data_IF_058422493336
#
_entry.id   IF_058422493336
#
_cell.length_a   1.000
_cell.length_b   1.000
_cell.length_c   1.000
_cell.angle_alpha   90.00
_cell.angle_beta   90.00
_cell.angle_gamma   90.00
#
_symmetry.space_group_name_H-M   'P 1'
#
loop_
_entity.id
_entity.type
_entity.pdbx_description
1 polymer ?
#
# COMPACT_ATOMS: atom_id res chain seq x y z
N UNK A 1 -23.33 2.54 8.06
CA UNK A 1 -22.58 3.63 8.61
C UNK A 1 -21.16 3.63 7.66
N UNK A 2 -20.78 4.84 6.89
CA UNK A 2 -19.89 4.86 6.24
C UNK A 2 -18.00 5.22 6.90
N UNK A 3 -17.74 3.98 7.26
CA UNK A 3 -16.44 3.53 8.25
C UNK A 3 -15.74 5.17 7.93
N UNK A 4 -15.01 5.58 8.74
CA UNK A 4 -13.54 6.82 8.29
C UNK A 4 -12.59 6.07 7.47
N UNK A 5 -12.39 4.89 7.26
CA UNK A 5 -11.62 4.59 6.53
C UNK A 5 -11.73 4.45 5.05
N UNK A 6 -13.05 3.79 4.83
CA UNK A 6 -14.09 3.86 3.54
C UNK A 6 -14.09 5.63 3.12
N UNK A 7 -14.65 6.30 3.83
CA UNK A 7 -14.42 7.72 3.22
C UNK A 7 -13.04 8.14 3.09
N UNK A 8 -12.14 8.05 3.49
CA UNK A 8 -10.19 8.04 3.47
C UNK A 8 -10.41 7.44 1.96
N UNK A 9 -10.51 6.42 1.91
CA UNK A 9 -10.16 5.45 0.32
C UNK A 9 -10.82 6.15 -0.76
N UNK A 10 -12.09 6.59 -0.66
CA UNK A 10 -12.71 7.30 -1.87
C UNK A 10 -12.18 8.92 -2.33
N UNK A 11 -11.80 9.54 -1.26
CA UNK A 11 -11.14 10.75 -1.09
C UNK A 11 -10.08 10.62 -2.07
N UNK A 12 -9.32 9.86 -1.35
CA UNK A 12 -7.64 9.36 -2.23
C UNK A 12 -7.65 8.57 -3.67
N UNK A 13 -9.17 7.43 -3.77
CA UNK A 13 -9.31 6.79 -5.23
C UNK A 13 -9.99 8.39 -6.21
N UNK A 14 -10.47 9.47 -5.40
CA UNK A 14 -11.17 10.35 -6.74
C UNK A 14 -10.23 11.13 -6.75
N UNK A 15 -9.09 11.69 -6.22
CA UNK A 15 -7.62 12.23 -6.31
C UNK A 15 -7.12 11.45 -7.34
N UNK A 16 -6.60 9.99 -7.14
CA UNK A 16 -6.10 9.38 -8.21
C UNK A 16 -7.05 9.32 -9.92
N UNK A 17 -7.81 9.28 -9.53
CA UNK A 17 -8.66 9.01 -10.78
C UNK A 17 -8.78 10.75 -11.39
N UNK A 18 -8.65 11.77 -11.03
CA UNK A 18 -8.17 12.98 -11.31
C UNK A 18 -7.18 13.43 -11.93
N UNK A 19 -5.81 12.91 -11.36
CA UNK A 19 -4.53 12.84 -11.71
C UNK A 19 -4.69 12.02 -13.10
N UNK A 20 -4.96 10.45 -12.45
CA UNK A 20 -4.54 9.91 -14.04
C UNK A 20 -5.78 10.34 -15.29
N UNK A 21 -6.92 10.73 -15.06
CA UNK A 21 -7.24 11.12 -16.11
C UNK A 21 -6.72 12.45 -16.84
N UNK A 22 -6.45 13.32 -16.35
CA UNK A 22 -5.44 14.30 -16.51
C UNK A 22 -4.12 14.09 -17.39
N UNK A 23 -3.50 13.09 -16.89
CA UNK A 23 -2.31 12.14 -17.45
C UNK A 23 -2.05 10.86 -17.51
N UNK A 24 -2.49 10.78 -19.34
CA UNK A 24 -2.35 9.28 -18.88
C UNK A 24 -1.80 8.56 -19.44
N UNK A 25 -0.46 9.22 -19.45
CA UNK A 25 0.71 7.90 -19.21
C UNK A 25 1.27 8.32 -17.82
N UNK A 26 0.17 8.21 -16.56
CA UNK A 26 0.52 8.04 -15.55
C UNK A 26 1.29 6.60 -15.36
N UNK A 27 2.60 6.65 -14.73
CA UNK A 27 3.46 5.19 -14.28
C UNK A 27 2.89 4.82 -13.08
N UNK A 28 2.08 5.22 -11.97
CA UNK A 28 1.47 3.93 -10.97
C UNK A 28 -0.01 3.58 -11.27
N UNK A 29 -0.11 2.30 -11.79
CA UNK A 29 -1.58 1.77 -11.88
C UNK A 29 -0.76 0.24 -11.63
N UNK A 30 -2.24 -0.73 -11.92
CA UNK A 30 -2.27 -1.84 -11.54
C UNK A 30 -1.48 -2.71 -12.28
N UNK A 31 -0.32 -3.64 -11.80
CA UNK A 31 0.85 -4.02 -13.00
C UNK A 31 1.98 -3.26 -13.06
N UNK A 32 1.73 -2.15 -12.78
CA UNK A 32 3.64 -1.68 -12.46
C UNK A 32 4.53 -2.42 -11.55
N UNK A 33 3.74 -3.13 -10.32
CA UNK A 33 4.91 -3.58 -9.23
C UNK A 33 6.26 -3.05 -9.02
N UNK A 34 6.65 -1.64 -9.39
CA UNK A 34 8.00 -1.39 -8.90
C UNK A 34 8.36 -0.82 -7.91
N UNK A 35 7.05 -0.10 -7.08
CA UNK A 35 7.19 -0.09 -5.55
C UNK A 35 7.37 -1.29 -5.12
N UNK A 36 6.13 -2.46 -5.27
CA UNK A 36 6.14 -3.61 -4.59
C UNK A 36 6.96 -4.83 -4.81
N UNK A 37 7.79 -4.45 -5.33
CA UNK A 37 9.75 -5.09 -5.38
C UNK A 37 10.83 -4.07 -4.40
N UNK A 38 10.32 -3.29 -4.23
CA UNK A 38 11.00 -2.24 -3.08
C UNK A 38 10.54 -1.36 -2.47
N UNK A 39 9.80 -1.74 -1.37
CA UNK A 39 9.74 -1.19 -0.17
C UNK A 39 10.30 -0.75 0.20
N UNK A 40 10.18 0.89 1.08
CA UNK A 40 11.01 1.48 1.88
C UNK A 40 11.27 0.76 3.06
N UNK A 41 10.05 0.12 3.61
CA UNK A 41 9.94 -0.09 4.95
C UNK A 41 8.77 -1.71 5.14
N UNK A 42 8.59 -2.11 5.81
CA UNK A 42 7.48 -2.86 6.35
C UNK A 42 6.43 -2.34 6.59
N UNK A 43 4.85 -2.26 5.65
CA UNK A 43 3.80 -1.47 5.79
C UNK A 43 3.10 -1.33 7.56
N UNK A 44 2.95 -0.28 7.78
CA UNK A 44 1.96 -0.20 8.88
C UNK A 44 0.82 -0.28 8.65
N UNK A 45 0.10 -0.43 9.36
CA UNK A 45 -1.54 -0.67 9.19
C UNK A 45 -2.13 -0.39 10.39
N UNK A 46 -3.87 0.06 10.52
CA UNK A 46 -4.00 0.57 11.03
C UNK A 46 -4.72 -0.71 11.57
N UNK A 47 -5.97 -0.68 12.74
CA UNK A 47 -6.26 -2.43 12.78
C UNK A 47 -8.22 -2.42 11.97
N UNK A 48 -8.27 -0.89 11.41
CA UNK A 48 -9.47 -0.66 9.91
C UNK A 48 -8.60 -1.34 9.08
N UNK A 49 -7.34 -0.83 8.63
CA UNK A 49 -6.73 -1.18 7.05
C UNK A 49 -6.42 -2.61 7.44
N UNK A 50 -6.10 -3.23 8.21
CA UNK A 50 -5.79 -5.03 8.73
C UNK A 50 -7.13 -5.29 8.46
N UNK A 51 -8.23 -5.05 9.38
CA UNK A 51 -9.52 -5.53 8.72
C UNK A 51 -9.64 -5.94 7.45
N UNK A 52 -10.13 -4.85 6.86
CA UNK A 52 -10.15 -4.85 5.39
C UNK A 52 -8.75 -5.51 4.19
N UNK A 53 -7.85 -5.72 4.85
CA UNK A 53 -6.36 -6.06 4.21
C UNK A 53 -7.18 -7.89 4.58
N UNK A 54 -7.50 -8.36 5.54
CA UNK A 54 -7.95 -9.96 5.90
C UNK A 54 -8.98 -10.40 5.07
N UNK A 55 -10.02 -9.07 4.69
CA UNK A 55 -11.01 -9.88 3.77
C UNK A 55 -10.42 -10.11 2.19
N UNK A 56 -9.35 -9.57 1.88
CA UNK A 56 -8.69 -9.80 0.62
C UNK A 56 -7.85 -11.32 0.95
N UNK A 57 -7.03 -11.51 2.03
CA UNK A 57 -6.52 -12.43 2.68
C UNK A 57 -7.33 -13.78 2.55
N UNK A 58 -8.52 -13.92 2.82
CA UNK A 58 -9.51 -14.76 3.38
C UNK A 58 -10.34 -15.15 2.13
N UNK A 59 -10.10 -14.30 1.21
CA UNK A 59 -10.63 -14.79 -0.18
C UNK A 59 -9.90 -15.63 -1.46
N UNK A 60 -8.44 -15.68 -1.15
CA UNK A 60 -7.46 -16.41 -1.73
C UNK A 60 -7.16 -17.86 -1.51
N UNK A 61 -7.05 -18.19 -3.26
CA UNK A 61 -6.81 -19.85 -2.92
C UNK A 61 -5.76 -19.79 -1.52
N UNK A 62 -6.11 -21.41 -1.12
CA UNK A 62 -5.07 -21.52 0.43
C UNK A 62 -3.25 -21.79 0.07
N UNK A 63 -3.21 -21.95 -1.29
CA UNK A 63 -1.67 -22.28 -1.62
C UNK A 63 -1.36 -20.43 -1.99
N UNK A 64 -2.10 -19.98 -2.41
CA UNK A 64 -1.55 -18.30 -2.07
C UNK A 64 -1.52 -17.88 -0.66
N UNK A 65 -2.25 -18.04 -0.06
CA UNK A 65 -2.17 -17.81 1.62
C UNK A 65 -1.35 -18.10 2.08
N UNK A 66 -0.87 -19.59 1.87
CA UNK A 66 0.09 -20.46 2.40
C UNK A 66 1.43 -19.81 2.00
N UNK A 67 1.52 -18.99 0.54
CA UNK A 67 2.78 -18.40 0.24
C UNK A 67 3.14 -16.85 1.11
N UNK A 68 2.02 -16.48 1.22
CA UNK A 68 1.91 -14.69 1.77
C UNK A 68 2.44 -15.35 3.07
N UNK A 69 1.71 -16.08 3.64
CA UNK A 69 2.27 -16.68 5.14
C UNK A 69 3.71 -16.78 5.30
N UNK A 70 4.33 -17.81 4.45
CA UNK A 70 5.46 -17.62 4.53
C UNK A 70 6.10 -16.77 4.34
N UNK A 71 5.98 -15.92 2.97
CA UNK A 71 6.76 -14.87 2.85
C UNK A 71 7.03 -13.47 4.12
N UNK A 72 5.81 -13.28 5.00
CA UNK A 72 5.53 -12.57 5.84
C UNK A 72 6.30 -12.98 7.18
N UNK A 73 6.25 -14.35 7.16
CA UNK A 73 7.03 -14.67 8.38
C UNK A 73 8.94 -14.42 7.75
N UNK A 74 9.01 -14.85 6.58
CA UNK A 74 10.28 -14.38 6.31
C UNK A 74 10.71 -13.07 7.00
N UNK A 75 10.13 -12.25 5.92
CA UNK A 75 9.89 -10.80 6.13
C UNK A 75 10.16 -10.51 7.86
N UNK A 76 9.66 -11.03 8.67
CA UNK A 76 9.68 -11.01 10.40
C UNK A 76 10.90 -11.55 11.06
N UNK A 77 11.68 -12.64 10.21
CA UNK A 77 12.66 -12.90 11.13
C UNK A 77 13.97 -12.51 10.23
N UNK A 78 13.64 -12.07 8.93
CA UNK A 78 15.15 -11.35 8.27
C UNK A 78 15.02 -9.73 7.85
N UNK A 79 15.22 -8.56 8.52
CA UNK A 79 15.51 -6.90 8.33
C UNK A 79 16.49 -6.51 6.56
N UNK A 80 16.20 -7.83 6.00
CA UNK A 80 16.94 -7.75 4.87
C UNK A 80 16.26 -6.60 3.82
N UNK A 81 16.65 -5.72 3.70
CA UNK A 81 16.27 -5.08 1.93
C UNK A 81 16.69 -5.34 1.16
N UNK A 82 16.26 -5.12 -0.21
CA UNK A 82 14.66 -4.55 -0.23
C UNK A 82 13.92 -5.30 -0.12
N UNK A 83 12.69 -4.57 0.70
CA UNK A 83 11.55 -5.04 1.32
C UNK A 83 10.42 -5.51 0.00
N UNK A 84 10.52 -6.80 -0.23
CA UNK A 84 9.22 -7.54 -1.53
C UNK A 84 8.20 -7.49 -0.72
N UNK A 85 7.04 -6.93 -1.25
CA UNK A 85 5.58 -7.05 -1.00
C UNK A 85 5.07 -8.56 -0.83
N UNK A 86 4.51 -9.25 0.28
CA UNK A 86 4.44 -10.76 -0.01
C UNK A 86 3.12 -10.71 -1.00
N UNK A 87 1.93 -9.67 -0.90
CA UNK A 87 0.77 -9.37 -1.77
C UNK A 87 0.95 -9.67 -3.61
N UNK A 88 2.32 -9.44 -3.75
CA UNK A 88 2.79 -9.40 -5.41
C UNK A 88 2.71 -10.54 -5.48
N UNK A 89 2.06 -10.72 -6.62
CA UNK A 89 1.94 -12.01 -7.71
C UNK A 89 3.03 -11.66 -8.91
N UNK A 90 4.14 -12.24 -8.78
CA UNK A 90 5.64 -11.96 -9.47
C UNK A 90 5.24 -12.25 -11.41
N UNK A 91 4.41 -13.31 -11.37
CA UNK A 91 3.75 -13.51 -12.26
C UNK A 91 2.74 -12.77 -13.03
N UNK A 92 2.07 -11.93 -12.70
CA UNK A 92 1.36 -11.19 -13.35
C UNK A 92 1.77 -9.76 -12.67
N UNK A 93 2.95 -9.30 -12.13
CA UNK A 93 2.77 -8.50 -11.65
C UNK A 93 2.21 -7.33 -10.80
N UNK A 94 1.07 -8.08 -10.65
CA UNK A 94 -0.82 -7.82 -9.45
C UNK A 94 -0.54 -7.90 -8.13
N UNK A 95 -1.31 -7.08 -7.28
CA UNK A 95 -1.72 -7.17 -6.22
C UNK A 95 -2.55 -8.70 -5.87
N UNK A 96 -2.60 -9.28 -5.05
CA UNK A 96 -3.64 -10.24 -5.08
C UNK A 96 -4.56 -9.71 -4.53
N UNK A 97 -4.56 -8.63 -3.99
CA UNK A 97 -5.23 -7.95 -2.84
C UNK A 97 -5.70 -6.76 -3.09
N UNK A 98 -5.73 -6.42 -4.74
CA UNK A 98 -5.82 -4.81 -4.72
C UNK A 98 -6.88 -3.81 -4.39
N UNK A 99 -7.88 -4.51 -4.20
CA UNK A 99 -9.25 -4.16 -3.86
C UNK A 99 -9.08 -3.45 -2.58
N UNK A 100 -8.34 -4.35 -1.39
CA UNK A 100 -8.23 -4.34 -0.24
C UNK A 100 -6.61 -3.41 0.29
N UNK A 101 -5.81 -3.30 -0.85
CA UNK A 101 -5.04 -2.24 -0.59
C UNK A 101 -5.50 -1.26 0.69
N UNK A 102 -3.88 -1.31 1.43
CA UNK A 102 -3.87 -0.20 2.68
C UNK A 102 -3.56 1.04 2.00
N UNK A 103 -4.11 2.41 2.51
CA UNK A 103 -3.88 3.33 2.37
C UNK A 103 -2.45 4.17 1.73
N UNK A 104 -1.08 3.53 2.61
CA UNK A 104 -0.06 3.85 1.81
C UNK A 104 -0.06 3.59 0.46
N UNK A 105 -0.47 2.61 0.36
CA UNK A 105 -0.46 2.11 -1.29
C UNK A 105 -1.39 2.64 -2.42
N UNK A 106 -2.12 3.11 -1.69
CA UNK A 106 -3.31 4.33 -2.87
C UNK A 106 -2.77 5.16 -2.86
N UNK A 107 -2.66 5.71 -1.89
CA UNK A 107 -1.71 6.86 -1.78
C UNK A 107 -0.53 7.37 -2.42
N UNK A 108 0.42 5.96 -2.49
CA UNK A 108 1.56 6.29 -3.73
C UNK A 108 1.73 6.07 -4.84
N UNK A 109 2.76 7.43 -5.26
CA UNK A 109 2.92 8.37 -6.35
C UNK A 109 1.61 9.42 -6.52
N UNK A 110 0.62 9.65 -5.55
CA UNK A 110 -0.46 10.60 -6.06
C UNK A 110 0.31 12.12 -4.90
N UNK A 111 0.86 11.47 -3.94
CA UNK A 111 0.89 12.05 -2.95
C UNK A 111 2.02 12.67 -2.07
N UNK A 112 2.56 13.51 -1.92
CA UNK A 112 3.67 14.43 -1.49
C UNK A 112 3.99 14.17 0.01
N UNK A 113 5.02 14.21 0.58
CA UNK A 113 5.03 14.72 2.15
C UNK A 113 6.07 15.71 1.74
N UNK A 114 5.99 17.01 2.55
CA UNK A 114 6.81 18.00 2.29
C UNK A 114 8.28 18.38 2.41
N UNK A 115 9.15 17.32 3.14
CA UNK A 115 10.15 16.73 4.23
C UNK A 115 10.43 15.04 3.19
N UNK A 116 10.01 14.62 2.77
CA UNK A 116 10.16 12.93 2.71
C UNK A 116 9.91 12.61 1.04
N UNK A 117 9.76 13.80 0.03
CA UNK A 117 9.82 14.04 -1.14
C UNK A 117 8.59 12.84 -1.84
N UNK A 118 8.49 12.64 -3.55
CA UNK A 118 7.78 11.50 -3.64
C UNK A 118 8.03 10.02 -3.46
N UNK A 119 7.34 8.83 -2.87
CA UNK A 119 7.75 8.05 -2.76
C UNK A 119 8.47 7.36 -4.00
N UNK A 120 7.92 7.31 -5.49
CA UNK A 120 8.41 6.72 -6.93
C UNK A 120 9.22 7.70 -7.10
N UNK A 121 10.46 6.59 -7.81
CA UNK A 121 11.33 7.34 -7.88
C UNK A 121 11.14 7.75 -9.23
N UNK A 122 10.46 6.90 -10.24
CA UNK A 122 10.33 7.77 -11.66
C UNK A 122 9.60 8.44 -11.98
N UNK A 123 8.40 9.18 -10.34
CA UNK A 123 7.46 10.07 -10.46
C UNK A 123 8.53 11.50 -9.89
N UNK A 124 9.33 10.81 -9.27
CA UNK A 124 10.09 12.03 -8.81
C UNK A 124 11.16 12.58 -10.10
N UNK A 125 11.99 11.42 -11.03
CA UNK A 125 12.06 12.03 -12.25
C UNK A 125 11.73 12.60 -12.95
N UNK A 126 10.48 12.66 -12.95
CA UNK A 126 9.65 13.44 -14.39
C UNK A 126 9.58 14.85 -13.73
N UNK A 127 8.91 14.82 -11.93
CA UNK A 127 8.79 15.91 -11.31
C UNK A 127 10.27 16.94 -11.95
N UNK A 128 11.48 16.29 -11.28
CA UNK A 128 12.63 17.22 -11.22
C UNK A 128 13.00 17.88 -13.13
N UNK A 129 12.01 17.13 -13.57
CA UNK A 129 12.66 17.34 -15.57
C UNK A 129 11.20 18.28 -15.97
N UNK A 130 10.36 18.47 -15.16
CA UNK A 130 9.43 19.51 -14.85
C UNK A 130 8.15 18.83 -15.63
N UNK A 131 7.86 17.71 -16.08
CA UNK A 131 7.04 17.21 -16.61
C UNK A 131 5.58 16.98 -16.17
N UNK A 132 5.71 17.36 -14.73
CA UNK A 132 4.73 17.14 -13.52
C UNK A 132 3.86 18.63 -13.07
N UNK A 133 4.79 19.68 -13.49
CA UNK A 133 4.30 20.72 -12.95
C UNK A 133 3.07 21.47 -12.89
N UNK A 134 2.22 21.39 -13.65
CA UNK A 134 0.59 21.27 -13.46
C UNK A 134 0.15 20.12 -12.26
N UNK A 135 0.68 19.35 -12.53
CA UNK A 135 -0.11 18.31 -11.20
C UNK A 135 -0.54 18.92 -10.10
N UNK A 136 -1.25 19.00 -8.95
CA UNK A 136 -1.97 18.74 -8.13
C UNK A 136 -1.58 17.70 -6.86
N UNK A 137 -0.38 17.74 -6.51
CA UNK A 137 -0.11 16.47 -5.34
C UNK A 137 -1.26 16.52 -4.24
N UNK A 138 -1.45 15.34 -3.96
CA UNK A 138 -2.18 15.00 -2.20
C UNK A 138 -1.20 15.44 -1.48
N UNK A 139 -1.75 15.92 -0.63
CA UNK A 139 -0.78 16.16 0.97
C UNK A 139 -0.65 14.78 2.08
N UNK A 140 0.25 14.29 1.99
CA UNK A 140 0.60 12.81 2.94
C UNK A 140 0.43 13.04 4.75
N UNK A 141 1.04 14.59 4.87
CA UNK A 141 0.78 14.95 5.97
C UNK A 141 -1.28 14.76 6.13
N UNK A 142 -1.95 14.94 5.60
CA UNK A 142 -3.00 14.42 5.74
C UNK A 142 -3.90 13.95 6.15
N UNK A 143 -3.14 12.46 5.39
CA UNK A 143 -3.55 11.00 5.70
C UNK A 143 -3.17 10.50 6.53
N UNK A 144 -1.89 11.13 7.32
CA UNK A 144 -1.52 10.63 8.07
C UNK A 144 -2.08 10.89 9.70
N UNK A 145 -2.80 12.13 9.44
CA UNK A 145 -3.56 12.78 10.91
C UNK A 145 -5.21 12.17 10.56
N UNK A 146 -5.20 11.88 9.26
CA UNK A 146 -6.98 10.88 9.56
C UNK A 146 -6.46 9.19 9.76
N UNK A 147 -5.06 8.75 9.11
CA UNK A 147 -5.12 7.56 9.85
C UNK A 147 -4.94 7.36 11.36
N UNK A 148 -4.44 8.36 11.97
CA UNK A 148 -3.99 8.60 13.30
C UNK A 148 -4.74 8.65 14.17
N UNK A 149 -6.00 9.28 13.49
CA UNK A 149 -7.46 9.52 13.74
C UNK A 149 -8.26 7.79 14.10
N UNK A 150 -7.95 6.82 13.58
CA UNK A 150 -8.30 5.19 13.12
C UNK A 150 -8.24 4.91 14.14
N UNK A 151 -6.70 5.06 15.52
CA UNK A 151 -6.55 4.49 16.74
C UNK A 151 -4.97 3.80 16.24
N UNK A 152 -4.26 2.91 17.02
CA UNK A 152 -2.95 2.10 17.10
C UNK A 152 -2.62 1.88 15.33
N UNK A 153 -1.46 1.87 14.68
CA UNK A 153 -0.98 1.49 13.80
C UNK A 153 0.09 0.78 14.36
N UNK A 154 0.51 -0.74 13.35
CA UNK A 154 1.16 -1.71 13.63
C UNK A 154 1.75 -2.41 12.69
N UNK A 155 2.84 -2.89 12.60
CA UNK A 155 3.74 -3.51 11.44
C UNK A 155 2.97 -4.67 10.62
N UNK A 156 2.60 -4.46 9.01
CA UNK A 156 1.90 -6.36 9.07
C UNK A 156 2.46 -7.57 9.32
N UNK A 157 3.99 -7.26 9.72
CA UNK A 157 4.22 -8.51 10.00
C UNK A 157 3.75 -8.76 11.91
N UNK A 158 3.46 -8.03 12.82
CA UNK A 158 2.75 -8.68 13.88
C UNK A 158 1.09 -8.37 13.76
N UNK A 159 0.74 -7.57 13.17
CA UNK A 159 -0.72 -8.24 12.53
C UNK A 159 -1.18 -9.53 11.97
N UNK A 160 -0.35 -10.22 11.10
CA UNK A 160 -0.22 -11.38 10.15
C UNK A 160 -0.23 -12.14 11.18
N UNK A 161 1.16 -12.03 12.06
CA UNK A 161 1.55 -12.90 12.95
C UNK A 161 0.41 -13.58 14.48
N UNK A 162 -0.66 -12.50 14.98
CA UNK A 162 -1.56 -12.66 15.53
C UNK A 162 -2.77 -13.27 14.93
N UNK A 163 -3.42 -13.33 13.58
CA UNK A 163 -4.21 -13.79 13.18
C UNK A 163 -3.73 -15.15 12.43
N UNK A 164 -2.56 -15.28 11.49
CA UNK A 164 -2.16 -16.50 11.16
C UNK A 164 -1.22 -17.28 12.35
N UNK A 165 -1.37 -16.94 13.77
CA UNK A 165 -0.93 -18.16 14.56
C UNK A 165 -1.54 -19.38 14.37
N UNK A 166 -0.23 -20.39 13.91
CA UNK A 166 -1.24 -21.94 14.41
C UNK A 166 -1.74 -22.09 15.27
N UNK A 167 -3.21 -22.37 15.50
CA UNK A 167 -3.71 -22.52 16.48
C UNK A 167 -2.83 -23.83 17.03
N UNK A 168 -2.43 -23.76 18.46
CA UNK A 168 -1.46 -24.01 19.43
C UNK A 168 -2.96 -25.21 19.93
N UNK A 169 -2.71 -26.62 19.23
CA UNK A 169 -3.59 -27.76 19.14
C UNK A 169 -2.39 -28.97 19.50
#
# INVERSE_FOLDING_TARGET
MNHPLTRLHDDIDNRVKAIRDGHPDWLCCKGCASCCRQLADIPRLTAAEWALLRTGLTALPPEQLTRIAGDIAALAARASRPVVCPMLDQASSACLVYAQRPVACRSYGFYVQRELGLYCGDIEARVAEGELADVVWGNHDVIDRQLGGLGESRPLTAWFAQWYAPAAG
#
